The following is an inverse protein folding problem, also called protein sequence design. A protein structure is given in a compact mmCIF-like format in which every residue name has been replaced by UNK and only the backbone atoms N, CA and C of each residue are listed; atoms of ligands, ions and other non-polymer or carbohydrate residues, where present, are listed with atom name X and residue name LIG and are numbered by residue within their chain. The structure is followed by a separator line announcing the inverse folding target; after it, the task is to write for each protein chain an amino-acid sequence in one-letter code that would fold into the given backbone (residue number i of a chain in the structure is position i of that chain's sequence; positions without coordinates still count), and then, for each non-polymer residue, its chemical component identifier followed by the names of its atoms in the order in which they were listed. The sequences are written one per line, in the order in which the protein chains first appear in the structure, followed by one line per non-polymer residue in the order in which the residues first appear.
data_IF_039081171307
#
_entry.id   IF_039081171307
#
_cell.length_a   1.000
_cell.length_b   1.000
_cell.length_c   1.000
_cell.angle_alpha   90.00
_cell.angle_beta   90.00
_cell.angle_gamma   90.00
#
_symmetry.space_group_name_H-M   'P 1'
#
loop_
_entity.id
_entity.type
_entity.pdbx_description
1 polymer ?
#
# COMPACT_ATOMS: atom_id res chain seq x y z
N UNK A 1 -15.92 -0.72 20.81
CA UNK A 1 -15.03 0.71 19.90
C UNK A 1 -15.28 0.51 18.60
N UNK A 2 -15.81 1.26 18.71
CA UNK A 2 -16.23 0.69 16.91
C UNK A 2 -14.99 0.75 16.16
N UNK A 3 -14.76 -0.41 15.64
CA UNK A 3 -14.04 -0.62 14.66
C UNK A 3 -14.58 0.48 13.81
N UNK A 4 -13.87 0.30 12.77
CA UNK A 4 -14.12 1.55 11.57
C UNK A 4 -14.14 2.55 12.15
N UNK A 5 -12.92 3.00 12.81
CA UNK A 5 -12.71 4.24 12.73
C UNK A 5 -12.31 5.02 11.59
N UNK A 6 -12.66 5.74 10.92
CA UNK A 6 -12.48 6.24 9.68
C UNK A 6 -11.48 7.24 9.81
N UNK A 7 -10.21 6.96 8.78
CA UNK A 7 -9.34 8.09 8.64
C UNK A 7 -10.04 9.08 7.92
N UNK A 8 -9.02 10.30 8.75
CA UNK A 8 -9.51 11.70 7.90
C UNK A 8 -8.82 11.52 6.46
N UNK A 9 -9.36 12.41 5.75
CA UNK A 9 -8.75 12.01 3.79
C UNK A 9 -6.98 12.56 3.92
N UNK A 10 -6.86 12.98 5.33
CA UNK A 10 -5.01 13.09 5.50
C UNK A 10 -4.38 12.41 6.11
N UNK A 11 -5.13 11.34 6.66
CA UNK A 11 -4.52 10.33 7.15
C UNK A 11 -4.71 9.42 6.01
N UNK A 12 -5.96 9.06 5.57
CA UNK A 12 -5.54 7.79 4.35
C UNK A 12 -4.53 8.15 3.19
N UNK A 13 -4.25 9.63 2.92
CA UNK A 13 -3.03 10.28 1.89
C UNK A 13 -1.98 9.22 2.57
N UNK A 14 -1.48 10.09 3.88
CA UNK A 14 -0.23 9.38 4.65
C UNK A 14 -0.41 7.97 4.26
N UNK A 15 -1.61 7.09 4.32
CA UNK A 15 -1.30 6.00 4.57
C UNK A 15 -0.92 4.94 3.36
N UNK A 16 -1.52 5.68 2.09
CA UNK A 16 -1.49 5.45 0.80
C UNK A 16 -0.30 6.00 0.21
N UNK A 17 0.92 7.12 0.68
CA UNK A 17 2.35 6.97 0.37
C UNK A 17 3.03 6.17 1.29
N UNK A 18 2.66 5.54 2.55
CA UNK A 18 3.12 4.74 3.22
C UNK A 18 3.51 3.20 2.59
N UNK A 19 2.67 2.96 1.80
CA UNK A 19 1.87 1.79 1.12
C UNK A 19 2.98 1.77 0.10
N UNK A 20 2.85 3.05 -0.69
CA UNK A 20 3.83 3.76 -1.77
C UNK A 20 5.12 3.41 -1.70
N UNK A 21 5.84 3.61 -0.45
CA UNK A 21 7.04 4.29 -0.17
C UNK A 21 7.63 2.42 -0.16
N UNK A 22 7.16 1.60 0.85
CA UNK A 22 6.92 0.15 1.14
C UNK A 22 7.20 -0.48 -0.26
N UNK A 23 6.15 -0.74 -0.64
CA UNK A 23 5.93 -0.94 -2.36
C UNK A 23 7.19 -0.83 -3.47
N UNK A 24 7.90 0.57 -3.15
CA UNK A 24 8.62 1.00 -4.31
C UNK A 24 9.89 0.23 -4.36
N UNK A 25 9.94 0.14 -2.30
CA UNK A 25 11.48 -0.62 -1.99
C UNK A 25 11.52 -1.85 -2.51
N UNK A 26 10.53 -2.48 -2.22
CA UNK A 26 10.62 -3.83 -2.38
C UNK A 26 10.87 -4.22 -3.99
N UNK A 27 9.71 -3.60 -4.89
CA UNK A 27 10.62 -3.83 -6.05
C UNK A 27 11.49 -2.97 -6.89
N UNK A 28 11.69 -2.43 -6.10
CA UNK A 28 13.66 -1.74 -6.44
C UNK A 28 14.30 -2.99 -6.24
N UNK A 29 13.74 -3.78 -4.77
CA UNK A 29 15.30 -4.68 -4.67
C UNK A 29 15.07 -6.18 -5.39
N UNK A 30 13.26 -6.63 -5.24
CA UNK A 30 13.07 -7.78 -5.79
C UNK A 30 12.63 -7.91 -7.01
N UNK A 31 12.30 -6.68 -8.03
CA UNK A 31 11.68 -6.60 -9.24
C UNK A 31 9.75 -6.30 -8.70
N UNK A 32 9.33 -5.66 -10.03
CA UNK A 32 8.07 -5.86 -9.88
C UNK A 32 7.33 -7.11 -9.77
N UNK A 33 7.92 -8.02 -10.96
CA UNK A 33 7.42 -9.47 -10.84
C UNK A 33 7.19 -10.47 -9.55
N UNK A 34 8.44 -10.32 -8.70
CA UNK A 34 8.65 -10.76 -7.60
C UNK A 34 8.33 -10.22 -6.06
N UNK A 35 7.55 -8.91 -6.61
CA UNK A 35 7.05 -8.31 -5.58
C UNK A 35 5.65 -8.93 -5.49
N UNK A 36 4.79 -9.23 -3.85
CA UNK A 36 3.67 -9.50 -3.83
C UNK A 36 2.30 -8.39 -2.95
N UNK A 37 1.55 -8.76 -3.04
CA UNK A 37 0.88 -7.54 -2.32
C UNK A 37 1.14 -8.09 -1.11
N UNK A 38 1.02 -8.96 -0.48
CA UNK A 38 0.98 -9.38 1.07
C UNK A 38 2.57 -9.61 1.60
N UNK A 39 3.82 -8.99 0.49
CA UNK A 39 4.72 -8.99 1.29
C UNK A 39 4.48 -6.89 1.16
N UNK A 40 4.33 -6.62 0.73
CA UNK A 40 3.78 -5.23 0.42
C UNK A 40 2.88 -5.18 1.94
N UNK A 41 1.97 -5.60 2.50
CA UNK A 41 1.15 -5.66 3.46
C UNK A 41 2.09 -5.63 4.74
N UNK A 42 3.10 -6.76 4.62
CA UNK A 42 3.78 -7.26 5.82
C UNK A 42 4.65 -5.83 6.12
N UNK A 43 5.56 -5.35 4.99
CA UNK A 43 5.91 -4.77 5.31
C UNK A 43 5.72 -3.25 5.77
N UNK A 44 4.37 -3.09 5.53
CA UNK A 44 3.50 -1.60 5.68
C UNK A 44 3.07 -1.73 6.87
N UNK A 45 3.14 -3.42 7.74
CA UNK A 45 2.76 -3.62 8.95
C UNK A 45 1.26 -3.51 9.15
N UNK A 46 0.72 -3.79 7.82
CA UNK A 46 -1.16 -3.89 8.24
C UNK A 46 -1.41 -5.08 7.48
N UNK A 47 -2.81 -5.28 7.76
CA UNK A 47 -3.32 -6.42 7.11
C UNK A 47 -3.45 -6.36 5.13
N UNK A 48 -3.42 -7.59 5.15
CA UNK A 48 -3.57 -7.92 3.99
C UNK A 48 -5.13 -7.11 3.27
N UNK A 49 -6.41 -7.34 4.32
CA UNK A 49 -7.86 -6.83 3.75
C UNK A 49 -7.88 -4.97 3.94
N UNK A 50 -6.94 -5.03 4.80
CA UNK A 50 -6.49 -3.35 4.63
C UNK A 50 -5.52 -2.53 3.53
N UNK A 51 -5.02 -3.66 3.22
CA UNK A 51 -4.42 -3.14 2.25
C UNK A 51 -4.86 -2.96 0.73
N UNK A 52 -6.15 -3.89 1.10
CA UNK A 52 -6.85 -3.93 -0.29
C UNK A 52 -7.76 -3.25 -0.36
N UNK A 53 -8.11 -2.03 0.95
CA UNK A 53 -9.31 -0.94 0.91
C UNK A 53 -8.20 0.23 0.00
N UNK A 54 -7.08 0.15 -0.01
CA UNK A 54 -6.08 1.21 -0.86
C UNK A 54 -5.93 0.60 -2.07
N UNK A 55 -5.54 0.02 -2.10
CA UNK A 55 -5.17 -0.58 -3.19
C UNK A 55 -5.35 -2.10 -3.69
N UNK A 56 -6.10 -2.59 -4.93
CA UNK A 56 -6.19 -3.50 -5.03
C UNK A 56 -4.91 -4.34 -5.90
N UNK A 57 -4.35 -3.72 -6.20
CA UNK A 57 -3.24 -4.95 -7.38
C UNK A 57 -1.78 -3.94 -6.79
N UNK A 58 -0.76 -4.70 -7.33
CA UNK A 58 0.48 -4.01 -7.76
C UNK A 58 0.51 -2.85 -8.32
N UNK A 59 -0.67 -3.26 -9.39
CA UNK A 59 -0.74 -1.77 -10.56
C UNK A 59 -0.69 -0.82 -10.14
N UNK A 60 -2.06 -0.93 -9.65
CA UNK A 60 -2.56 0.49 -8.98
C UNK A 60 -1.95 1.27 -7.90
N UNK A 61 -0.69 0.59 -7.42
CA UNK A 61 0.05 1.39 -6.33
C UNK A 61 1.45 1.75 -7.47
N UNK A 62 1.89 1.47 -8.29
CA UNK A 62 2.42 1.70 -9.18
C UNK A 62 1.90 3.67 -10.05
N UNK A 63 1.05 3.16 -10.22
CA UNK A 63 -0.07 4.21 -11.47
C UNK A 63 0.14 5.06 -10.06
N UNK A 64 -0.46 5.12 -9.42
CA UNK A 64 -0.75 5.63 -8.30
C UNK A 64 0.66 6.88 -8.47
N UNK A 65 1.60 5.96 -7.99
CA UNK A 65 2.68 6.81 -7.57
C UNK A 65 3.33 7.45 -8.61
N UNK A 66 3.50 7.23 -10.02
CA UNK A 66 3.80 7.79 -11.30
C UNK A 66 2.70 9.08 -11.32
N UNK A 67 1.66 8.96 -11.08
CA UNK A 67 0.26 10.30 -11.39
C UNK A 67 1.10 11.13 -10.23
N UNK A 68 1.26 10.51 -9.24
CA UNK A 68 1.55 11.57 -7.80
C UNK A 68 2.93 12.58 -8.22
#
# INVERSE_FOLDING_TARGET
MPKGIMLTPEQQEERREEIISVALQLIEKNGFQKTSMREIAILANMGKSSLYDFFKTKDEIVVYAVEK
#
